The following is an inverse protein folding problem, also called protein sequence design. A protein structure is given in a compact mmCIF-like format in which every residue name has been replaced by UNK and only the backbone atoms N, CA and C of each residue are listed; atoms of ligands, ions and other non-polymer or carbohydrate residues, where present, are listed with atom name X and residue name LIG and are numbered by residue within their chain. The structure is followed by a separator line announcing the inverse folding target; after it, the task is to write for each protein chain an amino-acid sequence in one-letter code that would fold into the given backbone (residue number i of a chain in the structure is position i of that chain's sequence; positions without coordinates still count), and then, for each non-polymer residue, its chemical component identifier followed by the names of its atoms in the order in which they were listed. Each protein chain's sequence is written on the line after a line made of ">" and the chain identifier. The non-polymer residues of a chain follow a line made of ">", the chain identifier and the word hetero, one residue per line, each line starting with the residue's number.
data_IF_727218220349
#
_entry.id   IF_727218220349
#
_cell.length_a   1.000
_cell.length_b   1.000
_cell.length_c   1.000
_cell.angle_alpha   90.00
_cell.angle_beta   90.00
_cell.angle_gamma   90.00
#
_symmetry.space_group_name_H-M   'P 1'
#
loop_
_entity.id
_entity.type
_entity.pdbx_description
1 polymer ?
#
# COMPACT_ATOMS: atom_id res chain seq x y z
N UNK A 1 -5.28 48.59 4.06
CA UNK A 1 -4.14 49.20 3.94
C UNK A 1 -3.77 47.90 5.82
N UNK A 2 -4.04 46.47 5.14
CA UNK A 2 -2.78 45.71 4.66
C UNK A 2 -2.18 45.14 5.90
N UNK A 3 -3.01 44.45 6.75
CA UNK A 3 -2.10 43.16 7.87
C UNK A 3 -2.82 41.68 6.90
N UNK A 4 -2.16 41.55 6.17
CA UNK A 4 -2.58 40.18 5.38
C UNK A 4 -1.00 40.24 4.66
N UNK A 5 -0.48 38.57 5.08
CA UNK A 5 0.83 38.14 4.43
C UNK A 5 2.45 38.66 4.71
N UNK A 6 2.33 37.92 6.15
CA UNK A 6 3.84 37.19 6.01
C UNK A 6 3.69 36.11 6.57
N UNK A 7 3.35 35.02 5.33
CA UNK A 7 4.09 33.68 5.16
C UNK A 7 5.46 33.57 5.35
N UNK A 8 6.04 33.05 6.25
CA UNK A 8 7.29 33.62 6.63
C UNK A 8 7.90 32.82 4.94
N UNK A 9 8.98 33.34 4.23
CA UNK A 9 8.96 33.01 3.14
C UNK A 9 10.33 31.85 3.81
N UNK A 10 10.32 30.73 4.10
CA UNK A 10 11.30 29.60 4.39
C UNK A 10 12.38 29.78 3.38
N UNK A 11 13.91 30.04 3.87
CA UNK A 11 14.88 30.51 2.89
C UNK A 11 15.30 28.77 2.32
N UNK A 12 14.69 28.42 0.98
CA UNK A 12 15.29 27.22 0.78
C UNK A 12 16.54 27.17 -0.13
N UNK A 13 17.27 26.95 1.11
CA UNK A 13 18.83 27.54 0.44
C UNK A 13 19.90 26.10 1.23
N UNK A 14 19.28 24.75 1.85
CA UNK A 14 19.57 23.41 1.77
C UNK A 14 19.58 22.75 0.95
N UNK A 15 19.81 21.39 1.11
CA UNK A 15 19.82 20.09 0.88
C UNK A 15 18.43 19.81 1.62
N UNK A 16 17.44 19.09 1.33
CA UNK A 16 16.16 18.69 1.70
C UNK A 16 16.49 17.20 1.63
N UNK A 17 16.22 15.90 2.53
CA UNK A 17 16.24 14.58 2.82
C UNK A 17 14.93 15.16 1.58
N UNK A 18 14.78 13.73 1.05
CA UNK A 18 13.99 12.67 0.05
C UNK A 18 12.75 12.42 0.94
N UNK A 19 11.40 12.82 0.57
CA UNK A 19 10.45 12.41 1.68
C UNK A 19 10.29 10.44 1.40
N UNK A 20 9.92 9.84 2.53
CA UNK A 20 9.87 8.83 3.03
C UNK A 20 8.72 8.30 1.67
N UNK A 21 9.48 7.12 1.17
CA UNK A 21 8.00 6.61 0.43
C UNK A 21 8.17 5.03 0.55
N UNK A 22 6.69 4.51 0.33
CA UNK A 22 6.74 3.30 -0.01
C UNK A 22 6.22 2.50 -1.37
N UNK A 23 5.86 1.39 -1.21
CA UNK A 23 5.07 0.44 -2.20
C UNK A 23 3.94 0.19 -2.47
N UNK A 24 3.29 0.13 -3.20
CA UNK A 24 1.32 -0.11 -3.16
C UNK A 24 1.29 -1.24 -4.25
N UNK A 25 1.07 -2.46 -3.47
CA UNK A 25 0.67 -3.25 -4.71
C UNK A 25 -0.82 -3.18 -5.13
N UNK A 26 -1.09 -3.35 -6.34
CA UNK A 26 -2.66 -3.04 -6.76
C UNK A 26 -2.51 -3.39 -8.07
N UNK A 27 -3.82 -3.80 -8.33
CA UNK A 27 -4.42 -4.25 -10.16
C UNK A 27 -5.11 -2.90 -10.57
N UNK A 28 -5.13 -1.68 -9.70
CA UNK A 28 -5.54 -0.77 -10.14
C UNK A 28 -4.82 -0.05 -11.30
N UNK A 29 -5.81 0.88 -12.13
CA UNK A 29 -4.50 1.48 -13.21
C UNK A 29 -4.71 2.89 -12.99
N UNK A 30 -3.13 3.32 -12.57
CA UNK A 30 -3.51 4.78 -12.24
C UNK A 30 -2.34 5.27 -12.25
N UNK A 31 -2.29 6.90 -12.00
CA UNK A 31 -0.92 7.44 -12.53
C UNK A 31 -0.37 8.50 -11.77
N UNK A 32 1.06 9.20 -12.34
CA UNK A 32 1.60 9.80 -10.89
C UNK A 32 0.65 10.88 -10.58
N UNK A 33 0.51 11.69 -9.78
CA UNK A 33 -0.37 12.40 -8.77
C UNK A 33 -1.66 11.81 -8.21
N UNK A 34 -1.96 10.76 -9.13
CA UNK A 34 -3.38 9.95 -8.09
C UNK A 34 -2.91 9.84 -6.89
N UNK A 35 -4.50 9.47 -6.17
CA UNK A 35 -4.41 8.84 -4.63
C UNK A 35 -5.20 7.67 -4.91
N UNK A 36 -4.58 6.85 -4.07
CA UNK A 36 -5.26 5.82 -3.48
C UNK A 36 -5.88 5.83 -2.00
N UNK A 37 -7.28 5.12 -2.13
CA UNK A 37 -8.27 5.50 -1.35
C UNK A 37 -9.05 4.27 -0.85
N UNK A 38 -9.28 4.45 0.82
CA UNK A 38 -10.09 3.28 1.12
C UNK A 38 -11.58 2.98 0.20
N UNK A 39 -11.10 1.55 -0.30
CA UNK A 39 -12.72 1.29 -1.25
C UNK A 39 -12.54 1.26 -2.51
N UNK A 40 -11.80 2.29 -2.89
CA UNK A 40 -11.47 2.54 -4.44
C UNK A 40 -10.13 2.60 -4.48
N UNK A 41 -9.64 2.16 -5.70
CA UNK A 41 -8.08 1.82 -6.37
C UNK A 41 -7.30 1.14 -5.47
N UNK A 42 -7.82 0.67 -4.14
CA UNK A 42 -7.09 0.27 -3.34
C UNK A 42 -6.76 -2.10 -3.98
N UNK A 43 -6.10 -2.50 -2.94
CA UNK A 43 -5.76 -3.90 -3.12
C UNK A 43 -6.98 -4.54 -3.25
N UNK A 44 -8.27 -4.21 -2.56
CA UNK A 44 -9.56 -4.79 -2.13
C UNK A 44 -10.35 -4.14 -3.61
N UNK A 45 -9.74 -3.62 -4.39
CA UNK A 45 -10.42 -3.26 -5.74
C UNK A 45 -11.79 -2.24 -5.37
N UNK A 46 -12.88 -2.54 -5.82
CA UNK A 46 -14.24 -1.49 -5.93
C UNK A 46 -14.72 -1.86 -4.22
N UNK A 47 -14.18 -2.50 -3.25
CA UNK A 47 -15.11 -2.53 -1.88
C UNK A 47 -14.74 -1.84 -0.90
N UNK A 48 -16.73 -0.88 -1.10
CA UNK A 48 -16.74 -0.14 -0.29
C UNK A 48 -16.50 0.18 1.05
N UNK A 49 -16.60 -1.70 1.79
CA UNK A 49 -16.30 -2.08 3.11
C UNK A 49 -15.31 -1.91 3.44
N UNK A 50 -13.94 -2.14 2.62
CA UNK A 50 -12.67 -1.59 3.26
C UNK A 50 -12.67 -0.43 3.87
N UNK A 51 -11.95 -0.43 4.78
CA UNK A 51 -11.42 0.29 6.15
C UNK A 51 -9.99 0.75 6.31
N UNK A 52 -8.84 0.44 5.73
CA UNK A 52 -7.69 0.46 5.56
C UNK A 52 -7.11 0.33 4.12
N UNK A 53 -5.98 0.92 3.79
CA UNK A 53 -5.14 1.34 2.37
C UNK A 53 -4.13 0.61 2.85
N UNK A 54 -3.54 -0.50 2.32
CA UNK A 54 -1.96 -0.93 2.44
C UNK A 54 -0.80 -0.29 1.76
N UNK A 55 0.27 -0.26 2.20
CA UNK A 55 1.98 -0.23 1.71
C UNK A 55 2.78 -0.52 2.55
N UNK A 56 3.89 -0.89 1.82
CA UNK A 56 5.33 -1.69 2.63
C UNK A 56 6.60 -0.78 2.34
N UNK A 57 7.59 -1.21 3.49
CA UNK A 57 8.62 -0.84 2.96
C UNK A 57 9.67 -1.85 1.74
N UNK A 58 9.17 -3.08 1.68
CA UNK A 58 9.82 -4.25 1.33
C UNK A 58 9.03 -4.82 -0.20
N UNK A 59 10.04 -4.32 -1.33
CA UNK A 59 9.51 -5.43 -2.71
C UNK A 59 8.51 -6.45 -2.62
N UNK A 60 9.11 -7.08 -1.77
CA UNK A 60 8.53 -8.81 -1.90
C UNK A 60 6.86 -8.38 -1.19
N UNK A 61 7.05 -7.65 -0.31
CA UNK A 61 5.53 -7.37 0.23
C UNK A 61 4.83 -6.97 -0.83
N UNK A 62 5.19 -5.94 -1.37
CA UNK A 62 4.78 -5.60 -2.56
C UNK A 62 4.29 -6.18 -3.99
N UNK A 63 5.41 -7.02 -3.94
CA UNK A 63 4.53 -8.37 -5.49
C UNK A 63 3.49 -8.52 -4.63
N UNK A 64 3.34 -9.55 -3.48
CA UNK A 64 2.59 -9.97 -3.56
C UNK A 64 1.48 -9.19 -3.19
N UNK A 65 0.97 -8.29 -2.82
CA UNK A 65 -0.20 -7.12 -2.73
C UNK A 65 -0.58 -7.06 -4.12
N UNK A 66 -0.10 -6.97 -5.25
CA UNK A 66 -0.67 -6.63 -6.67
C UNK A 66 -0.43 -7.88 -6.81
N UNK A 67 0.03 -9.25 -7.07
CA UNK A 67 -0.70 -10.39 -7.23
C UNK A 67 -1.82 -10.98 -7.05
N UNK A 68 -2.18 -10.50 -5.14
CA UNK A 68 -3.38 -11.07 -4.13
C UNK A 68 -4.32 -10.19 -4.70
N UNK A 69 -3.94 -9.00 -5.26
CA UNK A 69 -5.03 -8.05 -5.84
C UNK A 69 -6.27 -8.73 -5.74
N UNK A 70 -7.41 -8.30 -6.42
CA UNK A 70 -8.84 -8.47 -6.29
C UNK A 70 -8.81 -7.61 -7.84
N UNK A 71 -9.19 -8.24 -8.49
CA UNK A 71 -9.57 -7.74 -9.63
C UNK A 71 -8.67 -8.38 -11.49
N UNK A 72 -9.43 -8.34 -12.39
CA UNK A 72 -8.11 -8.72 -13.58
C UNK A 72 -7.84 -7.73 -14.55
N UNK A 73 -7.34 -6.78 -13.64
CA UNK A 73 -6.17 -5.25 -14.50
C UNK A 73 -4.61 -6.02 -14.32
N UNK A 74 -4.11 -5.63 -14.68
CA UNK A 74 -2.31 -6.21 -14.42
C UNK A 74 -1.96 -5.66 -13.39
N UNK A 75 -0.73 -6.32 -12.76
CA UNK A 75 -0.39 -6.43 -11.58
C UNK A 75 0.68 -5.08 -11.89
N UNK A 76 0.36 -3.94 -10.51
CA UNK A 76 1.58 -2.83 -10.39
C UNK A 76 2.21 -3.03 -9.14
N UNK A 77 3.24 -1.66 -8.73
CA UNK A 77 3.81 -1.76 -8.14
C UNK A 77 3.62 0.03 -7.80
N UNK A 78 3.02 0.42 -7.23
CA UNK A 78 3.41 2.02 -7.21
C UNK A 78 4.64 2.66 -6.25
N UNK A 79 5.37 3.74 -6.22
CA UNK A 79 5.94 4.27 -4.83
C UNK A 79 4.74 5.29 -4.55
N UNK A 80 4.68 4.96 -3.18
CA UNK A 80 3.93 6.09 -2.73
C UNK A 80 4.12 6.70 -1.43
N UNK A 81 3.66 7.87 -1.27
CA UNK A 81 3.21 8.73 -0.32
C UNK A 81 2.60 8.69 0.85
N UNK A 82 2.52 8.27 1.99
CA UNK A 82 1.08 8.57 2.82
C UNK A 82 0.82 9.68 3.36
N UNK A 83 -0.25 10.51 3.14
CA UNK A 83 -0.59 11.56 3.23
C UNK A 83 -1.35 11.86 5.18
N UNK A 84 -1.39 10.44 5.89
CA UNK A 84 -1.36 10.39 7.27
C UNK A 84 -0.68 9.74 7.65
N UNK A 85 -1.24 9.11 8.93
CA UNK A 85 -0.62 8.56 10.13
C UNK A 85 -0.98 7.46 9.41
N UNK A 86 0.57 6.26 9.75
CA UNK A 86 0.29 4.52 9.16
C UNK A 86 0.23 4.39 9.98
N UNK A 87 0.59 2.74 10.54
CA UNK A 87 0.54 1.75 11.48
C UNK A 87 1.04 0.59 10.97
N UNK A 88 1.33 -0.27 11.84
CA UNK A 88 1.86 -1.89 11.94
C UNK A 88 0.71 -2.19 11.32
N UNK A 89 0.75 -3.52 10.06
CA UNK A 89 -0.95 -4.08 9.43
C UNK A 89 -0.45 -5.08 10.74
N UNK A 90 -1.63 -5.49 11.32
CA UNK A 90 -1.66 -6.43 12.53
C UNK A 90 -2.23 -7.96 11.96
N UNK A 91 -2.03 -8.34 10.57
CA UNK A 91 -1.95 -9.30 9.98
C UNK A 91 -0.85 -9.93 9.66
N UNK A 92 0.03 -9.25 9.59
CA UNK A 92 1.62 -9.46 9.19
C UNK A 92 2.87 -9.02 10.02
N UNK A 93 2.25 -8.27 11.58
CA UNK A 93 3.00 -8.49 12.43
C UNK A 93 2.57 -8.93 13.89
N UNK A 94 3.37 -9.45 14.14
CA UNK A 94 3.58 -10.38 15.60
C UNK A 94 2.79 -11.51 15.49
N UNK A 95 2.80 -12.40 14.39
CA UNK A 95 2.11 -13.37 13.72
C UNK A 95 3.06 -14.32 13.23
N UNK A 96 4.20 -15.11 12.78
CA UNK A 96 4.49 -15.86 12.54
C UNK A 96 6.03 -15.95 12.75
N UNK A 97 6.24 -14.56 13.15
CA UNK A 97 7.42 -14.26 13.36
C UNK A 97 7.54 -12.92 14.50
N UNK A 98 8.54 -12.35 15.32
CA UNK A 98 8.20 -11.20 15.86
C UNK A 98 8.18 -10.31 15.33
N UNK A 99 7.77 -9.32 15.41
CA UNK A 99 7.75 -7.34 15.20
C UNK A 99 7.12 -7.62 13.92
N UNK A 100 7.78 -6.86 12.93
CA UNK A 100 7.49 -6.40 11.32
C UNK A 100 8.40 -6.21 10.29
N UNK A 101 8.24 -7.81 10.12
CA UNK A 101 9.67 -8.20 9.55
C UNK A 101 9.49 -7.79 7.58
N UNK A 102 8.23 -8.23 7.37
CA UNK A 102 7.74 -7.48 5.91
C UNK A 102 7.83 -6.15 5.54
N UNK A 103 7.61 -5.31 6.73
CA UNK A 103 7.57 -3.78 7.34
C UNK A 103 6.37 -3.42 6.28
N UNK A 104 5.18 -4.17 6.46
CA UNK A 104 3.60 -4.14 6.37
C UNK A 104 3.05 -3.30 6.56
N UNK A 105 2.03 -2.15 6.44
CA UNK A 105 1.44 -1.10 7.29
C UNK A 105 0.10 -0.40 6.47
N UNK A 106 -0.26 0.05 7.25
CA UNK A 106 -2.00 0.06 6.94
C UNK A 106 -2.20 1.19 7.52
N UNK A 107 -3.14 2.14 6.62
CA UNK A 107 -3.23 3.59 6.81
C UNK A 107 -5.43 3.76 6.28
N UNK A 108 -5.84 4.49 7.60
CA UNK A 108 -7.12 5.21 6.74
C UNK A 108 -7.04 6.14 5.73
N UNK A 109 -5.82 7.10 5.75
CA UNK A 109 -5.62 8.04 4.63
C UNK A 109 -5.09 7.39 3.52
N UNK A 110 -5.49 8.62 2.67
CA UNK A 110 -4.98 8.28 1.42
C UNK A 110 -3.80 7.88 0.44
N UNK A 111 -3.07 7.20 -0.10
CA UNK A 111 -1.63 7.23 -0.45
C UNK A 111 -1.67 8.28 -1.95
N UNK A 112 -0.61 9.48 -1.75
CA UNK A 112 -0.56 10.14 -3.06
C UNK A 112 0.91 9.04 -4.04
N UNK A 113 0.67 8.50 -5.34
CA UNK A 113 1.32 8.25 -6.13
C UNK A 113 2.71 9.09 -6.48
N UNK A 114 3.66 8.61 -6.18
CA UNK A 114 5.23 9.84 -6.60
C UNK A 114 5.88 8.77 -8.13
N UNK A 115 5.61 7.53 -8.27
CA UNK A 115 6.23 6.73 -9.26
C UNK A 115 5.44 5.22 -9.46
N UNK A 116 6.15 4.70 -10.70
CA UNK A 116 5.72 3.14 -10.41
C UNK A 116 7.02 2.40 -10.92
N UNK A 117 7.14 1.40 -9.99
CA UNK A 117 8.18 0.49 -10.39
C UNK A 117 7.76 -0.51 -11.72
N UNK A 118 8.86 -0.41 -12.33
CA UNK A 118 8.05 -1.32 -14.00
C UNK A 118 9.03 -2.24 -13.83
N UNK A 119 10.16 -2.39 -13.22
CA UNK A 119 11.18 -3.82 -13.32
C UNK A 119 11.09 -4.76 -11.72
N UNK A 120 10.00 -5.78 -12.19
CA UNK A 120 10.14 -6.65 -11.10
C UNK A 120 10.24 -7.64 -11.45
N UNK A 121 10.18 -8.90 -10.79
CA UNK A 121 10.40 -10.14 -10.78
C UNK A 121 8.76 -10.77 -9.84
N UNK A 122 7.66 -10.92 -10.50
CA UNK A 122 6.70 -12.16 -9.90
C UNK A 122 7.49 -13.03 -9.31
N UNK A 123 6.34 -13.71 -8.65
CA UNK A 123 6.59 -15.35 -7.62
C UNK A 123 5.97 -15.98 -8.78
N UNK A 124 6.77 -17.33 -8.61
CA UNK A 124 6.29 -18.42 -9.57
C UNK A 124 4.71 -18.73 -9.66
N UNK A 125 3.94 -18.97 -10.21
CA UNK A 125 2.59 -18.94 -10.86
C UNK A 125 2.70 -19.92 -9.82
N UNK A 126 2.57 -21.20 -9.50
CA UNK A 126 2.24 -22.20 -8.64
C UNK A 126 2.28 -21.82 -7.27
N UNK A 127 3.04 -20.73 -6.74
CA UNK A 127 3.72 -20.23 -5.74
C UNK A 127 2.47 -19.41 -4.98
N UNK A 128 1.70 -18.17 -6.35
CA UNK A 128 1.17 -17.52 -6.15
C UNK A 128 -0.49 -18.42 -6.15
N UNK A 129 -0.93 -19.44 -6.95
CA UNK A 129 -2.01 -20.16 -6.72
C UNK A 129 -2.21 -20.76 -5.34
N UNK A 130 -1.02 -21.33 -4.96
CA UNK A 130 -1.02 -22.23 -3.48
C UNK A 130 -1.25 -21.31 -2.14
N UNK A 131 -0.96 -20.21 -2.59
CA UNK A 131 -1.21 -19.02 -1.76
C UNK A 131 -2.41 -18.50 -1.51
N UNK A 132 -3.29 -18.17 -2.58
CA UNK A 132 -4.87 -17.68 -3.28
C UNK A 132 -5.95 -18.84 -2.65
N UNK A 133 -4.77 -20.33 -2.63
CA UNK A 133 -6.11 -21.45 -2.36
C UNK A 133 -5.94 -21.52 -1.03
N UNK A 134 -5.01 -20.98 -0.27
CA UNK A 134 -4.64 -21.43 1.25
C UNK A 134 -5.64 -19.72 1.90
N UNK A 135 -5.68 -18.79 1.18
CA UNK A 135 -6.57 -17.66 1.56
C UNK A 135 -7.55 -18.11 1.59
N UNK A 136 -8.48 -18.54 0.60
CA UNK A 136 -9.58 -19.11 0.61
C UNK A 136 -10.03 -19.95 1.63
N UNK A 137 -9.52 -21.37 1.80
CA UNK A 137 -8.94 -22.21 2.95
C UNK A 137 -8.91 -21.92 4.12
N UNK A 138 -8.39 -20.54 4.39
CA UNK A 138 -8.67 -20.18 5.92
C UNK A 138 -9.98 -19.00 6.25
N UNK A 139 -10.96 -18.49 5.03
CA UNK A 139 -11.99 -18.17 4.93
C UNK A 139 -12.70 -18.68 4.87
N UNK A 140 -12.76 -20.07 4.67
CA UNK A 140 -13.83 -21.03 4.84
C UNK A 140 -13.71 -21.91 5.92
N UNK A 141 -12.80 -21.64 6.76
CA UNK A 141 -12.74 -21.88 8.58
C UNK A 141 -13.24 -20.94 9.29
N UNK A 142 -13.48 -20.03 8.95
CA UNK A 142 -13.89 -18.53 9.49
C UNK A 142 -12.57 -17.61 10.07
N UNK A 143 -11.62 -17.76 9.84
CA UNK A 143 -10.06 -17.02 10.13
C UNK A 143 -10.54 -16.00 9.06
N UNK A 144 -10.96 -14.81 9.02
CA UNK A 144 -11.28 -13.47 8.50
C UNK A 144 -9.69 -12.58 9.12
N UNK A 145 -9.27 -11.95 8.32
CA UNK A 145 -8.34 -10.62 8.28
C UNK A 145 -8.83 -10.04 9.41
N UNK A 146 -8.01 -9.00 9.76
CA UNK A 146 -7.92 -7.90 11.06
C UNK A 146 -8.18 -7.10 10.61
N UNK A 147 -8.22 -6.63 9.31
CA UNK A 147 -8.45 -5.48 8.77
C UNK A 147 -10.03 -5.37 8.04
N UNK A 148 -10.64 -6.14 8.34
CA UNK A 148 -11.84 -6.45 7.64
C UNK A 148 -12.71 -5.49 8.65
#
# INVERSE_FOLDING_TARGET
>A
MDQINKVQKINRQGATPFAQTYFHGTKADLEVGDLIEVGFNSNYGQNKNAKYIFLTATLDAAIWGAELSIGDGQERIYLVEPTGKIEDDPDLTDKKFPGNPSKSYRSTQPFRIVGEVTVWQGHPAEQVKAMKDNLEKLKEQGINSLNE
#
